data_IF_376468583869
#
_entry.id   IF_376468583869
#
_cell.length_a   1.000
_cell.length_b   1.000
_cell.length_c   1.000
_cell.angle_alpha   90.00
_cell.angle_beta   90.00
_cell.angle_gamma   90.00
#
_symmetry.space_group_name_H-M   'P 1'
#
loop_
_entity.id
_entity.type
_entity.pdbx_description
1 polymer ?
#
# COMPACT_ATOMS: atom_id res chain seq x y z
N UNK A 1 11.34 2.05 -11.17
CA UNK A 1 10.72 3.32 -11.54
C UNK A 1 9.37 3.07 -11.59
N UNK A 2 8.25 3.96 -11.10
CA UNK A 2 6.67 3.47 -10.65
C UNK A 2 5.91 4.32 -11.62
N UNK A 3 5.09 3.71 -12.42
CA UNK A 3 4.19 4.73 -13.38
C UNK A 3 2.40 4.30 -12.58
N UNK A 4 1.86 5.56 -12.66
CA UNK A 4 0.39 5.13 -12.13
C UNK A 4 -0.38 5.73 -13.42
N UNK A 5 -0.79 4.70 -13.85
CA UNK A 5 -2.29 5.01 -14.86
C UNK A 5 -3.36 5.47 -14.00
N UNK A 6 -3.53 5.33 -13.19
CA UNK A 6 -4.94 5.97 -12.15
C UNK A 6 -4.18 6.19 -10.82
N UNK A 7 -4.44 7.17 -10.05
CA UNK A 7 -4.93 7.28 -8.84
C UNK A 7 -5.56 8.24 -8.21
N UNK A 8 -6.43 8.14 -7.70
CA UNK A 8 -8.05 8.12 -6.85
C UNK A 8 -8.47 8.29 -5.60
N UNK A 9 -7.48 8.68 -4.81
CA UNK A 9 -7.62 8.08 -3.30
C UNK A 9 -9.07 9.28 -2.51
N UNK A 10 -10.31 8.76 -2.81
CA UNK A 10 -11.15 8.96 -2.74
C UNK A 10 -12.91 7.47 -2.43
N UNK A 11 -12.89 7.62 -1.64
CA UNK A 11 -14.30 6.93 -1.79
C UNK A 11 -14.82 6.71 -2.96
N UNK A 12 -14.56 4.99 -3.65
CA UNK A 12 -15.22 4.91 -4.85
C UNK A 12 -14.30 5.12 -6.00
N UNK A 13 -13.06 5.58 -5.62
CA UNK A 13 -12.24 6.32 -6.98
C UNK A 13 -11.59 4.63 -6.99
N UNK A 14 -10.43 4.91 -7.50
CA UNK A 14 -9.74 3.36 -8.23
C UNK A 14 -8.02 3.74 -8.26
N UNK A 15 -6.89 2.85 -8.05
CA UNK A 15 -5.96 3.04 -8.36
C UNK A 15 -4.95 2.02 -9.33
N UNK A 16 -4.28 2.36 -10.14
CA UNK A 16 -3.82 1.43 -11.19
C UNK A 16 -1.84 1.93 -10.71
N UNK A 17 -1.07 1.01 -10.84
CA UNK A 17 0.43 1.34 -11.01
C UNK A 17 1.06 0.56 -10.87
N UNK A 18 2.11 0.56 -11.81
CA UNK A 18 3.28 -0.68 -12.24
C UNK A 18 4.41 -0.02 -12.06
N UNK A 19 4.99 -1.05 -11.27
CA UNK A 19 6.48 -1.30 -10.66
C UNK A 19 7.47 -2.13 -11.44
N UNK A 20 8.34 -0.82 -11.98
CA UNK A 20 9.51 -1.73 -13.12
C UNK A 20 10.59 -2.03 -12.08
N UNK A 21 10.91 -3.25 -11.62
CA UNK A 21 12.33 -3.64 -10.77
C UNK A 21 13.36 -2.80 -11.86
N UNK A 22 15.33 -3.09 -11.38
CA UNK A 22 16.39 -3.02 -12.30
C UNK A 22 16.66 -3.74 -13.05
N UNK A 23 15.97 -4.45 -13.43
CA UNK A 23 16.10 -6.17 -14.41
C UNK A 23 14.58 -5.66 -15.55
N UNK A 24 13.90 -4.51 -15.34
CA UNK A 24 13.16 -4.03 -15.99
C UNK A 24 11.96 -5.09 -16.41
N UNK A 25 11.86 -6.14 -15.03
CA UNK A 25 10.50 -6.44 -14.69
C UNK A 25 9.39 -5.46 -14.28
N UNK A 26 8.39 -5.69 -14.55
CA UNK A 26 7.06 -4.93 -14.30
C UNK A 26 6.25 -5.50 -13.72
N UNK A 27 5.74 -4.33 -13.01
CA UNK A 27 4.78 -5.33 -11.67
C UNK A 27 3.47 -4.53 -11.45
N UNK A 28 2.34 -4.91 -12.18
CA UNK A 28 1.40 -4.36 -12.28
C UNK A 28 0.24 -4.46 -11.45
N UNK A 29 0.34 -3.43 -10.63
CA UNK A 29 -1.69 -3.53 -9.39
C UNK A 29 -2.12 -2.34 -9.44
N UNK A 30 -3.32 -3.65 -9.08
CA UNK A 30 -4.65 -2.53 -9.12
C UNK A 30 -5.22 -2.50 -7.98
N UNK A 31 -6.66 -1.75 -8.27
CA UNK A 31 -7.93 -1.67 -7.21
C UNK A 31 -8.61 -0.41 -6.66
N UNK A 32 -9.75 -0.67 -6.23
CA UNK A 32 -10.56 0.05 -6.01
C UNK A 32 -10.74 0.83 -4.67
N UNK A 33 -10.44 1.92 -4.38
CA UNK A 33 -11.04 2.37 -2.73
C UNK A 33 -12.64 1.89 -1.97
N UNK A 34 -12.85 1.36 -1.61
CA UNK A 34 -13.75 1.25 -0.63
C UNK A 34 -14.06 2.35 -0.08
N UNK A 35 -13.60 2.53 0.42
CA UNK A 35 -13.56 4.21 1.72
C UNK A 35 -12.13 4.72 1.57
N UNK A 36 -11.92 5.81 1.73
CA UNK A 36 -11.24 6.91 2.20
C UNK A 36 -11.30 7.89 3.48
N UNK A 37 -11.72 7.22 4.44
CA UNK A 37 -11.79 8.22 5.68
C UNK A 37 -10.42 8.74 6.58
N UNK A 38 -10.06 10.10 5.80
CA UNK A 38 -9.10 10.66 6.40
C UNK A 38 -8.82 11.43 7.46
N UNK A 39 -8.26 11.40 8.58
CA UNK A 39 -6.63 10.42 9.08
C UNK A 39 -7.23 9.06 9.34
N UNK A 40 -8.64 8.63 9.60
CA UNK A 40 -8.52 7.32 10.54
C UNK A 40 -8.25 6.08 9.88
N UNK A 41 -9.03 5.79 8.62
CA UNK A 41 -8.94 4.81 7.65
C UNK A 41 -9.06 4.99 6.52
N UNK A 42 -8.33 3.55 5.81
CA UNK A 42 -8.73 3.26 4.51
C UNK A 42 -8.95 2.16 4.29
N UNK A 43 -9.79 1.73 3.45
CA UNK A 43 -10.18 0.36 3.10
C UNK A 43 -10.11 0.10 1.38
N UNK A 44 -9.67 -0.79 0.70
CA UNK A 44 -9.93 -1.13 -0.24
C UNK A 44 -9.50 -2.43 -0.65
N UNK A 45 -9.73 -2.75 -2.58
CA UNK A 45 -9.16 -3.77 -2.89
C UNK A 45 -8.04 -3.83 -3.64
N UNK A 46 -6.97 -5.27 -3.50
CA UNK A 46 -5.69 -5.20 -3.91
C UNK A 46 -5.42 -6.15 -4.89
N UNK A 47 -5.05 -6.58 -6.04
CA UNK A 47 -5.21 -7.35 -6.90
C UNK A 47 -3.70 -7.22 -7.55
N UNK A 48 -2.89 -8.00 -7.24
CA UNK A 48 -1.53 -7.90 -8.46
C UNK A 48 -1.85 -8.87 -10.13
N UNK A 49 -1.23 -8.25 -11.27
CA UNK A 49 -1.79 -8.66 -12.65
C UNK A 49 -0.72 -9.58 -13.12
N UNK A 50 0.43 -10.20 -11.95
CA UNK A 50 1.67 -10.91 -12.32
C UNK A 50 1.57 -12.33 -11.94
N UNK A 51 0.36 -12.69 -11.80
CA UNK A 51 -0.27 -14.12 -11.49
C UNK A 51 -0.62 -14.57 -12.98
N UNK A 52 -0.38 -16.11 -12.75
CA UNK A 52 -1.12 -17.00 -14.32
C UNK A 52 -2.52 -16.84 -14.41
N UNK A 53 -3.25 -17.09 -13.21
CA UNK A 53 -4.22 -16.56 -13.33
C UNK A 53 -5.22 -15.20 -12.33
N UNK A 54 -6.15 -14.87 -13.05
CA UNK A 54 -6.56 -13.49 -12.25
C UNK A 54 -7.44 -13.49 -11.47
N UNK A 55 -8.13 -12.69 -10.26
CA UNK A 55 -9.11 -12.99 -9.97
C UNK A 55 -8.80 -13.51 -8.32
N UNK A 56 -7.01 -13.35 -7.91
CA UNK A 56 -6.41 -13.29 -6.60
C UNK A 56 -6.50 -12.07 -5.97
N UNK A 57 -7.85 -12.04 -5.40
CA UNK A 57 -8.31 -10.18 -4.83
C UNK A 57 -7.84 -10.73 -3.48
N UNK A 58 -7.54 -9.16 -2.97
CA UNK A 58 -7.42 -9.39 -1.44
C UNK A 58 -8.37 -7.87 -0.90
N UNK A 59 -9.17 -8.14 0.48
CA UNK A 59 -9.32 -6.75 0.98
C UNK A 59 -8.82 -6.60 2.25
N UNK A 60 -7.85 -4.96 1.98
CA UNK A 60 -6.82 -4.10 2.93
C UNK A 60 -7.61 -3.39 3.74
N UNK A 61 -7.60 -3.17 4.75
CA UNK A 61 -8.34 -2.14 5.58
C UNK A 61 -6.91 -1.86 6.63
N UNK A 62 -6.47 -0.39 6.11
CA UNK A 62 -5.60 -0.09 6.90
C UNK A 62 -6.12 1.28 7.81
N UNK A 63 -5.90 0.98 9.21
CA UNK A 63 -6.10 1.66 10.61
C UNK A 63 -4.91 2.62 10.68
N UNK A 64 -5.12 3.82 10.85
CA UNK A 64 -4.48 4.72 11.93
C UNK A 64 -4.63 5.48 13.17
N UNK A 65 -3.70 4.82 14.24
CA UNK A 65 -4.29 5.26 15.55
C UNK A 65 -2.93 6.32 15.98
N UNK A 66 -3.53 7.81 16.61
CA UNK A 66 -3.02 8.53 17.02
C UNK A 66 -2.18 7.89 18.39
N UNK A 67 -1.01 8.39 18.64
CA UNK A 67 0.01 7.83 19.73
C UNK A 67 0.51 9.22 20.16
N UNK A 68 0.94 8.91 21.71
CA UNK A 68 1.32 10.09 22.35
C UNK A 68 2.87 10.41 21.80
N UNK A 69 3.30 11.96 21.99
CA UNK A 69 4.59 12.19 21.38
C UNK A 69 4.65 12.55 19.61
N UNK A 70 3.09 12.74 19.41
CA UNK A 70 2.87 13.09 17.67
C UNK A 70 3.46 12.21 16.52
N UNK A 71 2.83 10.57 17.42
CA UNK A 71 3.57 9.05 17.07
C UNK A 71 1.58 9.02 16.31
N UNK A 72 2.24 7.97 15.06
CA UNK A 72 1.08 7.01 14.52
C UNK A 72 1.14 5.54 14.82
N UNK A 73 0.61 4.99 15.27
CA UNK A 73 0.16 3.27 14.99
C UNK A 73 -0.12 3.02 13.71
N UNK A 74 0.22 2.54 12.98
CA UNK A 74 -0.24 1.79 11.20
C UNK A 74 -0.77 0.50 11.63
N UNK A 75 -1.89 -0.01 11.34
CA UNK A 75 -2.70 -1.38 11.39
C UNK A 75 -3.03 -1.95 10.30
N UNK A 76 -2.68 -2.65 9.47
CA UNK A 76 -2.56 -3.07 8.33
C UNK A 76 -3.37 -4.37 8.32
N UNK A 77 -4.95 -4.92 7.99
CA UNK A 77 -5.16 -5.76 7.53
C UNK A 77 -5.61 -6.44 6.52
N UNK A 78 -5.22 -7.48 5.91
CA UNK A 78 -5.40 -8.08 4.76
C UNK A 78 -6.47 -9.25 4.85
N UNK A 79 -7.66 -9.49 3.92
CA UNK A 79 -8.18 -10.34 3.69
C UNK A 79 -7.98 -11.04 2.28
N UNK A 80 -7.64 -13.02 2.24
CA UNK A 80 -7.49 -12.97 1.15
C UNK A 80 -8.43 -13.98 0.80
N UNK A 81 -8.45 -14.43 -0.68
CA UNK A 81 -9.94 -15.27 -0.68
C UNK A 81 -9.70 -16.65 -0.50
N UNK A 82 -8.26 -17.08 0.02
CA UNK A 82 -8.09 -18.41 0.30
C UNK A 82 -6.47 -18.36 0.88
N UNK A 83 -6.56 -19.39 1.71
CA UNK A 83 -5.92 -19.64 2.55
C UNK A 83 -4.32 -19.79 1.66
N UNK A 84 -4.59 -20.57 0.73
CA UNK A 84 -3.24 -20.60 -0.74
C UNK A 84 -3.04 -19.47 -0.96
N UNK A 85 -3.42 -18.34 -0.77
CA UNK A 85 -3.55 -17.01 -1.60
C UNK A 85 -3.09 -16.06 -0.21
N UNK A 86 -3.17 -16.29 0.65
CA UNK A 86 -2.61 -15.66 1.95
C UNK A 86 -1.51 -16.27 2.26
N UNK A 87 -0.87 -17.72 1.63
CA UNK A 87 0.31 -18.45 2.02
C UNK A 87 1.05 -18.32 0.72
N UNK A 88 0.73 -18.15 -0.68
CA UNK A 88 1.52 -17.59 -1.24
C UNK A 88 2.29 -16.29 -1.41
N UNK A 89 1.21 -15.20 -0.68
CA UNK A 89 2.30 -14.13 -0.82
C UNK A 89 3.19 -13.94 0.58
N UNK A 90 2.72 -14.82 1.63
CA UNK A 90 4.23 -14.82 2.81
C UNK A 90 5.38 -15.51 2.09
N UNK A 91 5.22 -16.68 1.14
CA UNK A 91 6.22 -17.66 0.69
C UNK A 91 6.71 -16.54 -0.37
N UNK A 92 6.52 -15.44 -1.20
CA UNK A 92 6.73 -14.49 -2.26
C UNK A 92 7.22 -13.57 -1.34
N UNK A 93 7.76 -13.57 -0.22
CA UNK A 93 8.56 -12.56 0.90
C UNK A 93 8.09 -11.67 1.06
N UNK A 94 6.83 -11.49 1.08
CA UNK A 94 6.15 -10.15 1.33
C UNK A 94 6.60 -9.15 2.65
N UNK A 95 6.58 -9.49 3.53
CA UNK A 95 7.24 -9.04 4.68
C UNK A 95 8.34 -8.25 4.66
N UNK A 96 9.71 -8.54 3.91
CA UNK A 96 10.42 -8.03 3.09
C UNK A 96 10.17 -6.63 2.41
N UNK A 97 9.54 -6.88 1.58
CA UNK A 97 8.82 -5.62 0.89
C UNK A 97 7.67 -4.78 1.61
N UNK A 98 7.23 -5.03 2.15
CA UNK A 98 6.18 -4.34 3.97
C UNK A 98 7.78 -3.65 4.37
N UNK A 99 8.19 -3.98 4.87
CA UNK A 99 9.69 -3.53 5.92
C UNK A 99 10.35 -2.52 4.93
N UNK A 100 11.06 -2.82 3.63
CA UNK A 100 11.53 -1.40 2.72
C UNK A 100 10.70 -0.57 2.21
N UNK A 101 9.13 -0.74 2.51
CA UNK A 101 7.93 0.10 2.08
C UNK A 101 8.34 1.24 3.43
N UNK A 102 8.32 0.96 4.73
CA UNK A 102 8.41 1.44 5.51
C UNK A 102 9.23 2.00 5.61
N UNK A 103 10.58 1.55 5.96
CA UNK A 103 11.93 2.09 6.06
C UNK A 103 12.15 3.68 4.82
N UNK A 104 11.14 3.08 3.72
CA UNK A 104 11.10 4.20 2.69
C UNK A 104 10.06 5.53 3.29
N UNK A 105 9.23 4.88 3.77
CA UNK A 105 8.08 5.97 4.73
C UNK A 105 8.82 6.76 5.68
N UNK A 106 9.40 5.98 6.44
CA UNK A 106 10.02 6.85 7.21
C UNK A 106 11.19 8.06 7.01
N UNK A 107 12.38 7.46 6.20
CA UNK A 107 12.72 8.60 5.18
C UNK A 107 11.77 10.04 4.77
N UNK A 108 10.64 9.27 4.28
CA UNK A 108 10.09 10.66 3.55
C UNK A 108 9.58 11.48 4.56
N UNK A 109 8.75 11.20 5.69
CA UNK A 109 8.27 11.75 6.82
C UNK A 109 9.45 12.22 7.31
N UNK A 110 10.40 11.98 7.78
CA UNK A 110 11.61 13.31 8.49
C UNK A 110 11.84 14.14 7.41
N UNK A 111 12.16 13.85 6.23
CA UNK A 111 12.33 15.02 4.97
C UNK A 111 10.76 15.63 5.00
N UNK A 112 9.78 15.21 5.12
CA UNK A 112 8.61 16.32 4.97
C UNK A 112 8.55 17.29 6.65
N UNK A 113 9.30 16.18 7.59
CA UNK A 113 9.24 17.22 9.10
C UNK A 113 10.33 18.19 8.51
N UNK A 114 11.29 18.38 7.78
CA UNK A 114 12.44 18.92 8.21
C UNK A 114 11.64 20.40 7.04
N UNK A 115 11.43 19.78 5.82
CA UNK A 115 10.36 20.95 4.85
C UNK A 115 9.47 21.58 5.44
N UNK A 116 9.04 21.18 6.20
CA UNK A 116 7.51 21.84 7.41
C UNK A 116 8.25 22.79 8.21
N UNK A 117 9.90 22.88 8.67
CA UNK A 117 10.44 23.92 9.52
C UNK A 117 11.13 24.82 9.13
N UNK A 118 10.66 24.82 7.66
CA UNK A 118 11.82 25.91 6.77
C UNK A 118 10.75 27.10 6.47
N UNK A 119 9.51 26.37 6.62
CA UNK A 119 8.19 27.61 6.29
C UNK A 119 7.89 28.25 7.46
N UNK A 120 8.19 28.22 8.29
CA UNK A 120 7.55 28.90 9.20
C UNK A 120 8.55 30.04 10.08
#
# INVERSE_FOLDING_TARGET
MTTFERFEPKTGGSYCFTQKDVNGKENTLHGVYHEVLAPERIIGTFEFEGLPETGHVLLETTRFEVLPGNRTKVIVQDIYQSVEDRDGMFQMGMEKVIDEGYDRLDELLERMKAGNKIQK
#
